data_IF_633333839951
#
_entry.id   IF_633333839951
#
_cell.length_a   1.000
_cell.length_b   1.000
_cell.length_c   1.000
_cell.angle_alpha   90.00
_cell.angle_beta   90.00
_cell.angle_gamma   90.00
#
_symmetry.space_group_name_H-M   'P 1'
#
loop_
_entity.id
_entity.type
_entity.pdbx_description
1 polymer ?
#
# COMPACT_ATOMS: atom_id res chain seq x y z
N UNK A 1 6.37 12.61 -5.94
CA UNK A 1 6.90 14.23 -6.17
C UNK A 1 8.07 14.53 -7.05
N UNK A 2 8.61 14.28 -6.37
CA UNK A 2 10.44 14.41 -7.44
C UNK A 2 10.77 13.90 -8.09
N UNK A 3 10.28 12.46 -8.88
CA UNK A 3 10.24 11.79 -9.73
C UNK A 3 9.26 12.85 -11.04
N UNK A 4 8.22 13.61 -10.93
CA UNK A 4 7.42 14.20 -12.00
C UNK A 4 6.60 13.53 -12.00
N UNK A 5 6.37 11.97 -11.05
CA UNK A 5 4.81 11.46 -11.58
C UNK A 5 3.79 11.96 -10.23
N UNK A 6 2.46 12.01 -10.48
CA UNK A 6 1.34 12.47 -9.89
C UNK A 6 0.58 10.97 -9.46
N UNK A 7 1.32 10.17 -8.75
CA UNK A 7 1.28 8.84 -7.59
C UNK A 7 -0.55 9.06 -6.97
N UNK A 8 -1.94 8.27 -7.46
CA UNK A 8 -2.87 8.74 -6.65
C UNK A 8 -3.26 7.65 -5.67
N UNK A 9 -2.63 6.78 -5.13
CA UNK A 9 -2.67 5.88 -3.92
C UNK A 9 -1.34 4.89 -3.86
N UNK A 10 -1.05 4.78 -2.76
CA UNK A 10 0.24 3.67 -2.38
C UNK A 10 -0.36 3.04 -1.54
N UNK A 11 0.14 1.64 -1.96
CA UNK A 11 -0.07 0.53 -1.20
C UNK A 11 1.25 -0.28 -1.11
N UNK A 12 1.12 -1.21 0.73
CA UNK A 12 2.11 -2.02 0.86
C UNK A 12 1.67 -2.97 1.79
N UNK A 13 2.12 -4.39 1.48
CA UNK A 13 1.51 -5.68 2.47
C UNK A 13 2.06 -5.81 4.25
N UNK A 14 1.09 -5.92 5.07
CA UNK A 14 1.65 -5.10 6.04
C UNK A 14 2.72 -6.20 6.85
N UNK A 15 2.67 -7.46 6.42
CA UNK A 15 3.68 -8.29 6.74
C UNK A 15 5.11 -7.71 6.21
N UNK A 16 5.04 -7.19 4.87
CA UNK A 16 6.07 -6.05 5.18
C UNK A 16 6.94 -5.51 5.61
N UNK A 17 6.54 -5.07 6.78
CA UNK A 17 6.76 -4.41 8.27
C UNK A 17 6.98 -4.69 9.38
N UNK A 18 8.00 -4.79 9.56
CA UNK A 18 9.13 -5.58 10.35
C UNK A 18 9.23 -5.09 11.48
N UNK A 19 10.10 -5.77 12.80
CA UNK A 19 10.56 -5.06 14.14
C UNK A 19 9.29 -4.65 14.78
N UNK A 20 9.66 -4.24 16.04
CA UNK A 20 9.26 -3.30 16.82
C UNK A 20 9.06 -2.05 16.85
N UNK A 21 7.91 -1.37 17.60
CA UNK A 21 8.04 0.37 17.60
C UNK A 21 9.60 0.37 18.27
N UNK A 22 10.59 1.85 16.81
CA UNK A 22 11.74 2.04 17.74
C UNK A 22 11.07 3.58 17.76
N UNK A 23 12.29 3.88 18.84
CA UNK A 23 12.16 5.34 19.66
C UNK A 23 13.82 6.24 19.62
N UNK A 24 13.85 7.21 19.77
CA UNK A 24 15.43 7.82 19.90
C UNK A 24 15.94 7.55 18.19
N UNK A 25 17.19 8.09 18.12
CA UNK A 25 17.80 8.26 16.62
C UNK A 25 17.67 6.81 15.78
N UNK A 26 17.31 7.31 14.73
CA UNK A 26 16.96 6.30 13.41
C UNK A 26 18.31 5.88 12.64
N UNK A 27 19.12 5.14 12.57
CA UNK A 27 19.96 4.60 11.60
C UNK A 27 19.77 4.17 10.43
N UNK A 28 20.19 4.29 9.36
CA UNK A 28 19.98 3.03 8.01
C UNK A 28 19.63 1.72 8.42
N UNK A 29 20.49 1.22 9.31
CA UNK A 29 20.27 -0.07 9.96
C UNK A 29 18.89 -0.33 10.73
N UNK A 30 18.09 0.44 11.31
CA UNK A 30 17.33 0.21 11.92
C UNK A 30 16.08 0.32 10.84
N UNK A 31 16.13 1.45 9.82
CA UNK A 31 15.19 1.31 8.57
C UNK A 31 15.38 0.00 8.18
N UNK A 32 16.47 -0.97 7.98
CA UNK A 32 16.47 -2.06 6.96
C UNK A 32 15.89 -3.06 7.87
N UNK A 33 16.29 -2.93 9.09
CA UNK A 33 15.61 -4.00 10.29
C UNK A 33 13.81 -3.57 10.01
N UNK A 34 13.19 -2.76 10.23
CA UNK A 34 12.13 -2.55 9.71
C UNK A 34 11.65 -3.23 8.31
N UNK A 35 12.23 -3.17 6.99
CA UNK A 35 12.45 -3.13 5.70
C UNK A 35 12.94 -4.39 5.81
N UNK A 36 13.36 -5.67 5.76
CA UNK A 36 13.97 -6.61 5.71
C UNK A 36 14.35 -7.07 4.57
N UNK A 37 13.04 -6.96 3.58
CA UNK A 37 12.86 -7.81 2.65
C UNK A 37 13.96 -7.00 0.88
N UNK A 38 13.98 -6.73 1.27
CA UNK A 38 14.93 -5.70 0.35
C UNK A 38 13.99 -5.35 -1.18
N UNK A 39 12.55 -5.17 -1.07
CA UNK A 39 11.66 -4.96 -1.88
C UNK A 39 12.36 -3.50 -2.28
N UNK A 40 11.64 -3.26 -3.80
CA UNK A 40 11.73 -2.12 -4.47
C UNK A 40 10.38 -1.15 -4.97
N UNK A 41 10.87 0.21 -4.29
CA UNK A 41 9.00 1.01 -5.01
C UNK A 41 9.00 0.59 -6.52
N UNK A 42 7.73 0.76 -7.19
CA UNK A 42 7.69 0.88 -8.34
C UNK A 42 6.55 1.32 -8.44
N UNK A 43 6.05 1.88 -9.53
CA UNK A 43 4.79 2.47 -10.42
C UNK A 43 4.37 1.39 -11.09
N UNK A 44 2.85 1.35 -11.31
CA UNK A 44 1.69 0.85 -12.51
C UNK A 44 0.49 1.44 -12.42
N UNK A 45 -0.18 1.84 -13.19
CA UNK A 45 -1.15 2.33 -14.25
C UNK A 45 -2.09 0.64 -14.14
N UNK A 46 -3.32 0.53 -12.87
CA UNK A 46 -4.35 0.23 -12.77
C UNK A 46 -5.51 0.77 -12.89
N UNK A 47 -6.76 -0.64 -12.81
CA UNK A 47 -8.10 -0.06 -12.91
C UNK A 47 -8.56 0.08 -11.37
N UNK A 48 -9.77 1.08 -11.03
CA UNK A 48 -10.32 1.12 -10.18
C UNK A 48 -11.14 -0.21 -9.57
N UNK A 49 -11.45 -1.08 -10.54
CA UNK A 49 -11.75 -2.54 -10.15
C UNK A 49 -10.20 -3.18 -9.84
N UNK A 50 -9.52 -2.54 -10.01
CA UNK A 50 -8.42 -3.92 -9.94
C UNK A 50 -7.34 -3.53 -8.25
N UNK A 51 -8.57 -2.26 -7.96
CA UNK A 51 -8.07 -2.08 -6.47
C UNK A 51 -8.80 -2.14 -5.63
N UNK A 52 -9.93 -2.08 -6.12
CA UNK A 52 -11.19 -2.95 -5.02
C UNK A 52 -10.94 -4.43 -4.68
N UNK A 53 -10.85 -4.81 -5.67
CA UNK A 53 -10.33 -6.42 -5.61
C UNK A 53 -9.53 -6.54 -4.91
N UNK A 54 -8.33 -5.57 -4.88
CA UNK A 54 -6.68 -5.80 -3.98
C UNK A 54 -7.51 -5.79 -2.41
N UNK A 55 -8.33 -4.65 -2.19
CA UNK A 55 -8.65 -4.25 -0.77
C UNK A 55 -9.48 -5.53 -0.15
N UNK A 56 -10.51 -5.44 -1.33
CA UNK A 56 -11.13 -7.06 -0.56
C UNK A 56 -10.24 -8.10 -0.27
N UNK A 57 -9.74 -8.68 -1.22
CA UNK A 57 -8.51 -9.37 -1.08
C UNK A 57 -7.48 -9.48 0.08
N UNK A 58 -6.98 -8.15 0.45
CA UNK A 58 -6.15 -7.80 1.89
C UNK A 58 -6.76 -7.97 2.70
N UNK A 59 -7.95 -7.72 2.75
CA UNK A 59 -9.29 -7.54 4.45
C UNK A 59 -9.80 -8.67 4.20
N UNK A 60 -9.43 -10.16 3.53
CA UNK A 60 -10.23 -11.32 3.85
C UNK A 60 -10.32 -12.28 4.72
N UNK A 61 -9.26 -11.84 5.95
CA UNK A 61 -8.97 -12.73 7.22
C UNK A 61 -9.35 -11.86 8.15
N UNK A 62 -10.09 -10.12 8.19
CA UNK A 62 -10.47 -9.89 9.06
C UNK A 62 -11.44 -10.05 9.65
N UNK A 63 -11.73 -10.33 10.97
CA UNK A 63 -11.05 -9.55 11.79
C UNK A 63 -9.45 -10.34 12.37
N UNK A 64 -9.34 -11.66 11.61
CA UNK A 64 -7.83 -12.13 11.65
C UNK A 64 -7.00 -11.34 11.10
N UNK A 65 -5.32 -12.19 11.35
CA UNK A 65 -4.63 -11.64 11.26
C UNK A 65 -4.06 -11.83 9.54
N UNK A 66 -3.24 -11.24 8.54
CA UNK A 66 -3.02 -11.65 7.56
C UNK A 66 -2.03 -10.53 6.93
N UNK A 67 -0.61 -11.43 6.70
CA UNK A 67 0.31 -10.39 6.17
C UNK A 67 -0.09 -9.90 4.77
N UNK A 68 -0.68 -10.09 3.93
CA UNK A 68 -1.32 -9.53 2.60
C UNK A 68 -2.11 -8.48 3.23
N UNK A 69 -2.57 -8.10 4.07
CA UNK A 69 -3.80 -6.86 4.79
C UNK A 69 -3.13 -5.40 4.10
N UNK A 70 -3.50 -4.65 3.02
CA UNK A 70 -2.72 -3.70 3.25
C UNK A 70 -2.59 -2.33 3.40
N UNK A 71 -1.64 -1.84 3.96
CA UNK A 71 -1.85 -0.11 4.42
C UNK A 71 -1.77 0.18 3.17
N UNK A 72 -2.71 1.17 3.41
CA UNK A 72 -2.69 2.53 1.69
C UNK A 72 -2.61 3.60 2.29
N UNK A 73 -2.24 4.78 1.51
CA UNK A 73 -1.85 5.72 1.21
C UNK A 73 -3.06 6.34 0.26
N UNK A 74 -3.30 7.70 0.37
CA UNK A 74 -3.88 8.38 -0.86
C UNK A 74 -5.49 7.96 -1.00
N UNK A 75 -6.25 7.15 -0.67
CA UNK A 75 -7.47 6.85 -0.20
C UNK A 75 -7.93 6.01 1.37
N UNK A 76 -9.01 6.01 1.09
CA UNK A 76 -10.05 5.39 2.76
C UNK A 76 -10.65 4.54 2.05
N UNK A 77 -11.39 3.72 2.95
CA UNK A 77 -12.17 2.86 3.01
C UNK A 77 -12.73 2.13 4.32
N UNK A 78 -14.13 1.56 3.77
CA UNK A 78 -14.55 0.90 5.24
C UNK A 78 -14.74 -0.73 4.87
N UNK A 79 -14.79 -1.32 5.96
CA UNK A 79 -14.63 -2.96 5.92
C UNK A 79 -15.70 -3.44 6.79
N UNK A 80 -16.32 -4.05 6.19
CA UNK A 80 -17.57 -4.91 7.01
C UNK A 80 -17.52 -6.18 7.88
N UNK A 81 -16.93 -6.53 8.65
CA UNK A 81 -16.25 -7.99 9.07
C UNK A 81 -17.72 -8.65 9.05
N UNK A 82 -18.58 -8.45 9.22
CA UNK A 82 -19.70 -8.98 9.13
C UNK A 82 -20.15 -9.67 8.16
N UNK A 83 -19.27 -9.15 7.40
CA UNK A 83 -19.68 -9.56 5.80
C UNK A 83 -18.67 -10.99 5.22
N UNK A 84 -19.40 -12.19 5.17
CA UNK A 84 -17.94 -12.79 4.72
C UNK A 84 -17.23 -13.21 3.25
N UNK A 85 -15.93 -12.87 3.44
CA UNK A 85 -15.26 -13.06 2.12
C UNK A 85 -15.29 -14.13 1.40
N UNK A 86 -15.90 -14.06 -0.05
CA UNK A 86 -16.00 -15.25 -0.58
C UNK A 86 -15.31 -14.59 -2.04
N UNK A 87 -14.16 -14.12 -2.22
CA UNK A 87 -13.27 -13.85 -2.94
C UNK A 87 -12.35 -15.31 -3.49
N UNK A 88 -12.31 -15.39 -4.78
CA UNK A 88 -12.16 -16.87 -5.49
C UNK A 88 -10.51 -16.95 -5.33
N UNK A 89 -10.06 -18.26 -5.02
CA UNK A 89 -8.58 -18.05 -4.26
C UNK A 89 -8.43 -19.84 -5.22
N UNK A 90 -7.39 -20.09 -5.80
CA UNK A 90 -6.55 -21.43 -6.12
C UNK A 90 -6.22 -22.30 -4.91
N UNK A 91 -5.73 -23.24 -5.19
CA UNK A 91 -4.86 -23.97 -4.58
C UNK A 91 -3.76 -23.58 -3.33
N UNK A 92 -3.23 -22.52 -3.70
CA UNK A 92 -2.08 -22.03 -3.25
C UNK A 92 -2.68 -20.43 -2.88
N UNK A 93 -3.69 -20.35 -2.63
CA UNK A 93 -4.48 -19.05 -2.01
C UNK A 93 -4.03 -17.84 -3.05
N UNK A 94 -3.80 -17.74 -4.30
CA UNK A 94 -3.55 -16.72 -5.53
C UNK A 94 -5.14 -16.75 -5.74
N UNK A 95 -5.26 -15.28 -5.58
CA UNK A 95 -6.69 -14.71 -6.36
C UNK A 95 -6.78 -14.79 -7.95
N UNK A 96 -7.99 -15.38 -8.05
CA UNK A 96 -8.52 -15.58 -9.24
C UNK A 96 -9.94 -14.91 -9.56
N UNK A 97 -10.17 -14.35 -9.05
CA UNK A 97 -11.73 -13.61 -9.01
C UNK A 97 -11.82 -12.75 -7.71
N UNK A 98 -12.87 -11.97 -8.08
CA UNK A 98 -13.68 -10.78 -7.03
C UNK A 98 -14.18 -11.99 -6.39
N UNK A 99 -14.99 -11.01 -5.03
CA UNK A 99 -16.43 -12.07 -4.70
C UNK A 99 -17.51 -12.72 -5.08
N UNK A 100 -17.69 -13.66 -4.86
CA UNK A 100 -19.03 -14.36 -5.90
C UNK A 100 -20.29 -13.74 -5.16
N UNK A 101 -20.43 -13.11 -3.71
CA UNK A 101 -21.41 -11.80 -3.00
C UNK A 101 -20.91 -11.26 -2.96
N UNK A 102 -21.57 -10.65 -1.88
CA UNK A 102 -21.13 -8.81 -1.23
C UNK A 102 -19.79 -8.69 -0.84
N UNK A 103 -19.04 -7.86 -1.80
CA UNK A 103 -18.00 -7.08 -1.36
C UNK A 103 -17.92 -6.79 0.46
N UNK A 104 -16.82 -6.79 0.84
CA UNK A 104 -17.00 -6.36 2.60
C UNK A 104 -16.28 -4.81 2.35
N UNK A 105 -15.79 -5.08 1.27
CA UNK A 105 -14.61 -3.68 1.23
C UNK A 105 -16.10 -2.68 0.42
N UNK A 106 -16.02 -1.33 1.30
CA UNK A 106 -16.84 -0.63 1.20
C UNK A 106 -16.73 1.08 0.94
N UNK A 107 -17.44 2.03 0.38
CA UNK A 107 -17.37 3.26 0.36
C UNK A 107 -15.57 3.61 0.13
N UNK A 108 -15.28 2.97 -1.15
CA UNK A 108 -13.48 3.24 -0.97
C UNK A 108 -13.52 4.53 -1.36
N UNK A 109 -13.19 5.91 -1.65
CA UNK A 109 -13.09 7.08 -2.08
C UNK A 109 -11.13 7.52 -2.09
N UNK A 110 -10.62 7.83 -3.16
CA UNK A 110 -9.58 8.55 -3.12
C UNK A 110 -9.53 9.71 -3.15
N UNK A 111 -8.24 10.47 -2.76
CA UNK A 111 -7.63 11.89 -2.61
C UNK A 111 -7.49 12.60 -4.05
N UNK A 112 -8.77 13.22 -4.34
CA UNK A 112 -8.34 14.29 -5.65
C UNK A 112 -7.47 15.26 -5.45
N UNK A 113 -6.16 15.54 -6.03
CA UNK A 113 -5.18 16.45 -5.97
C UNK A 113 -6.18 17.82 -6.43
N UNK A 114 -6.92 17.73 -7.38
CA UNK A 114 -7.47 18.98 -7.61
C UNK A 114 -8.63 19.97 -7.14
N UNK A 115 -9.19 18.89 -6.54
CA UNK A 115 -10.97 19.17 -5.61
C UNK A 115 -9.86 19.43 -4.30
N UNK A 116 -8.66 18.57 -4.06
CA UNK A 116 -8.34 18.63 -3.16
C UNK A 116 -9.07 18.20 -1.51
N UNK A 117 -9.97 16.72 -2.31
CA UNK A 117 -11.12 16.57 -1.18
C UNK A 117 -11.07 14.62 -1.89
N UNK A 118 -11.74 13.88 -0.80
CA UNK A 118 -11.74 12.58 -1.19
C UNK A 118 -13.15 12.18 -2.14
N UNK A 119 -12.96 11.73 -2.99
CA UNK A 119 -14.05 11.39 -4.11
C UNK A 119 -14.67 9.62 -4.69
N UNK A 120 -15.29 9.30 -4.40
CA UNK A 120 -15.90 8.50 -4.73
C UNK A 120 -14.70 7.10 -6.06
N UNK A 121 -14.32 6.35 -5.81
CA UNK A 121 -13.22 5.07 -6.56
C UNK A 121 -14.19 5.40 -8.04
N UNK A 122 -13.46 4.96 -9.13
CA UNK A 122 -14.31 5.04 -10.42
C UNK A 122 -13.79 4.00 -10.52
N UNK A 123 -14.54 2.67 -11.14
CA UNK A 123 -14.07 1.49 -11.09
C UNK A 123 -13.21 1.23 -12.19
N UNK A 124 -13.63 1.75 -13.58
CA UNK A 124 -12.95 2.25 -14.84
C UNK A 124 -11.72 2.73 -15.61
N UNK A 125 -12.19 4.06 -14.32
CA UNK A 125 -10.70 4.46 -14.13
C UNK A 125 -9.75 4.21 -13.97
N UNK A 126 -8.27 4.67 -14.93
CA UNK A 126 -6.88 4.04 -14.73
C UNK A 126 -6.15 5.61 -13.65
N UNK A 127 -5.63 5.08 -12.48
CA UNK A 127 -4.97 5.29 -11.83
C UNK A 127 -3.45 4.96 -11.66
N UNK A 128 -2.39 6.02 -10.79
CA UNK A 128 -1.30 5.80 -10.68
C UNK A 128 -0.94 5.04 -9.44
N UNK A 129 -1.08 3.83 -9.20
CA UNK A 129 -0.42 2.80 -8.06
C UNK A 129 0.69 3.05 -7.51
N UNK A 130 1.05 3.11 -6.38
CA UNK A 130 2.64 3.18 -6.20
C UNK A 130 2.60 1.38 -4.87
N UNK A 131 3.69 1.18 -4.84
CA UNK A 131 3.64 -0.13 -3.95
C UNK A 131 4.72 -0.21 -4.18
N UNK A 132 5.20 -1.62 -3.54
CA UNK A 132 6.56 -2.50 -3.57
C UNK A 132 6.13 -3.87 -5.06
N UNK A 133 7.74 -3.82 -5.38
CA UNK A 133 7.45 -5.11 -6.45
C UNK A 133 6.80 -6.61 -5.89
N UNK A 134 7.31 -7.01 -4.54
CA UNK A 134 6.73 -8.02 -4.12
C UNK A 134 5.15 -7.82 -4.69
N UNK A 135 4.23 -7.14 -4.29
CA UNK A 135 2.71 -7.49 -4.34
C UNK A 135 2.86 -6.72 -5.69
N UNK A 136 2.83 -5.82 -6.37
CA UNK A 136 2.22 -5.59 -7.49
C UNK A 136 3.21 -6.28 -8.90
N UNK A 137 4.39 -6.29 -9.02
CA UNK A 137 5.06 -6.63 -10.05
C UNK A 137 5.60 -8.69 -9.70
N UNK A 138 5.34 -8.82 -8.78
CA UNK A 138 5.63 -10.06 -8.09
C UNK A 138 4.60 -10.83 -7.95
N UNK A 139 3.08 -10.22 -7.76
CA UNK A 139 2.56 -10.75 -7.47
C UNK A 139 1.96 -11.62 -6.18
N UNK A 140 3.23 -11.12 -5.03
CA UNK A 140 3.27 -11.69 -3.89
C UNK A 140 2.19 -11.90 -2.88
N UNK A 141 2.22 -12.65 -2.21
CA UNK A 141 0.59 -12.64 -1.45
C UNK A 141 -0.56 -13.10 -1.87
N UNK A 142 -0.37 -13.49 -2.94
CA UNK A 142 -1.47 -13.75 -4.29
C UNK A 142 -2.14 -13.20 -4.45
N UNK A 143 -1.42 -11.46 -4.84
CA UNK A 143 -2.23 -10.26 -5.60
C UNK A 143 -2.23 -10.54 -7.08
N UNK A 144 -2.88 -11.51 -7.27
CA UNK A 144 -3.16 -12.07 -9.16
C UNK A 144 -3.81 -10.64 -9.95
N UNK A 145 -4.71 -10.15 -8.55
CA UNK A 145 -5.56 -8.76 -10.08
C UNK A 145 -4.85 -7.95 -11.10
N UNK A 146 -3.16 -7.91 -10.28
CA UNK A 146 -2.41 -6.61 -10.90
C UNK A 146 -1.55 -7.59 -11.93
N UNK A 147 -1.91 -8.50 -12.59
CA UNK A 147 -1.70 -9.40 -13.15
C UNK A 147 -1.69 -8.46 -14.51
N UNK A 148 -0.63 -8.34 -15.69
CA UNK A 148 -0.99 -7.35 -16.65
C UNK A 148 -1.13 -5.87 -16.57
N UNK A 149 -1.01 -5.74 -15.57
CA UNK A 149 -1.12 -3.89 -14.90
C UNK A 149 0.70 -3.15 -15.99
N UNK A 150 -0.11 -2.24 -16.26
CA UNK A 150 1.38 -1.24 -16.71
C UNK A 150 1.75 -1.12 -15.87
N UNK A 151 3.44 -1.43 -16.48
CA UNK A 151 4.50 -1.05 -15.09
C UNK A 151 5.14 0.09 -16.02
N UNK A 152 5.26 1.32 -15.57
CA UNK A 152 5.48 2.60 -15.50
C UNK A 152 6.91 2.84 -14.93
N UNK A 153 7.03 2.36 -13.86
CA UNK A 153 8.71 2.04 -13.07
C UNK A 153 8.63 1.20 -12.39
N UNK A 154 9.78 0.54 -13.01
CA UNK A 154 9.94 -1.32 -12.42
C UNK A 154 10.70 -0.87 -11.14
N UNK A 155 11.53 0.29 -10.50
CA UNK A 155 12.57 0.37 -9.86
C UNK A 155 12.06 1.56 -9.71
N UNK A 156 12.26 2.56 -7.93
CA UNK A 156 12.12 3.88 -7.79
C UNK A 156 13.16 3.80 -6.88
N UNK A 157 13.49 3.37 -6.15
CA UNK A 157 14.14 3.28 -5.02
C UNK A 157 14.01 2.07 -4.25
N UNK A 158 15.07 1.32 -3.21
CA UNK A 158 14.81 0.42 -2.03
C UNK A 158 13.88 0.80 -0.97
N UNK A 159 12.81 -0.16 -0.21
CA UNK A 159 11.77 0.49 0.15
C UNK A 159 12.15 1.24 1.84
N UNK A 160 13.47 0.45 2.35
CA UNK A 160 14.22 1.39 3.34
C UNK A 160 14.32 2.62 3.21
N UNK A 161 14.99 3.09 1.88
CA UNK A 161 15.18 4.21 1.63
C UNK A 161 13.76 5.19 1.34
N UNK A 162 12.58 5.02 1.04
CA UNK A 162 11.15 5.28 0.76
C UNK A 162 11.22 6.14 2.65
N UNK A 163 11.04 4.56 3.15
CA UNK A 163 10.96 5.53 4.58
C UNK A 163 12.05 6.29 4.94
N UNK A 164 13.12 6.01 4.93
CA UNK A 164 14.15 7.18 5.19
C UNK A 164 14.00 8.55 4.62
N UNK A 165 13.42 8.96 3.19
CA UNK A 165 13.06 10.31 3.12
C UNK A 165 12.22 10.31 3.34
N UNK A 166 10.86 10.08 3.95
CA UNK A 166 9.96 10.25 4.80
C UNK A 166 10.39 10.44 5.74
N UNK A 167 11.10 10.59 6.60
CA UNK A 167 11.64 10.58 7.99
C UNK A 167 12.48 11.75 7.63
N UNK A 168 13.13 11.93 6.65
CA UNK A 168 13.85 13.38 6.59
C UNK A 168 13.22 14.20 6.17
N UNK A 169 11.77 13.92 5.72
CA UNK A 169 10.73 15.32 4.92
C UNK A 169 10.20 16.16 6.58
N UNK A 170 10.60 15.84 7.88
CA UNK A 170 9.82 16.17 9.32
C UNK A 170 10.67 17.28 9.35
N UNK A 171 10.13 18.41 9.77
CA UNK A 171 11.15 19.38 10.72
C UNK A 171 12.12 19.20 11.40
N UNK A 172 13.79 19.81 11.10
CA UNK A 172 14.57 19.79 11.97
C UNK A 172 14.62 20.17 13.45
N UNK A 173 14.83 19.12 14.12
CA UNK A 173 14.79 19.94 15.74
C UNK A 173 15.95 21.00 15.76
N UNK A 174 16.07 22.06 16.31
CA UNK A 174 17.67 22.99 16.07
C UNK A 174 18.11 22.45 17.57
N UNK A 175 17.75 21.56 18.62
CA UNK A 175 18.58 20.66 19.63
C UNK A 175 19.42 19.58 18.91
N UNK A 176 18.84 18.89 18.08
CA UNK A 176 19.48 18.05 17.89
C UNK A 176 20.41 17.61 16.48
N UNK A 177 19.80 19.07 15.53
CA UNK A 177 20.06 18.71 14.21
C UNK A 177 19.36 18.17 13.04
N UNK A 178 18.59 17.14 13.48
CA UNK A 178 18.09 16.01 12.75
C UNK A 178 16.44 15.98 12.58
N UNK A 179 16.09 15.29 11.54
CA UNK A 179 14.53 15.37 11.50
C UNK A 179 13.67 14.59 12.34
N UNK A 180 12.66 15.33 12.96
CA UNK A 180 12.11 14.68 14.26
C UNK A 180 10.40 14.11 14.32
N UNK A 181 10.27 13.10 14.12
CA UNK A 181 8.41 12.66 14.23
C UNK A 181 7.90 13.17 15.83
N UNK A 182 7.06 14.08 15.37
CA UNK A 182 6.49 14.57 17.02
C UNK A 182 6.04 13.33 17.29
N UNK A 183 6.08 13.08 19.12
CA UNK A 183 5.49 12.06 19.70
C UNK A 183 3.55 11.80 19.06
N UNK A 184 3.01 12.90 18.93
CA UNK A 184 1.68 13.15 18.92
C UNK A 184 0.99 13.01 17.20
N UNK A 185 2.38 12.92 16.17
CA UNK A 185 2.10 12.51 15.03
C UNK A 185 1.04 11.19 14.38
#
# INVERSE_FOLDING_TARGET
>A
DNLGYAVDVAIMNGGGVRNKAVSGELSYKSLKDIHTFGNVACLQIVTGQQIKDALEFGSRAVPGELGGFLQVSGLHYTIDPSVQSTVQLDEKSVWTGGPTGEYRVSNIEIYDRESKSYVPLQLDKKYMLAGYNYTLRDLGDGFAMFRGAENVIDYVMEDYMVLANYVKSFPVNSGTGLPTIAADH
#
